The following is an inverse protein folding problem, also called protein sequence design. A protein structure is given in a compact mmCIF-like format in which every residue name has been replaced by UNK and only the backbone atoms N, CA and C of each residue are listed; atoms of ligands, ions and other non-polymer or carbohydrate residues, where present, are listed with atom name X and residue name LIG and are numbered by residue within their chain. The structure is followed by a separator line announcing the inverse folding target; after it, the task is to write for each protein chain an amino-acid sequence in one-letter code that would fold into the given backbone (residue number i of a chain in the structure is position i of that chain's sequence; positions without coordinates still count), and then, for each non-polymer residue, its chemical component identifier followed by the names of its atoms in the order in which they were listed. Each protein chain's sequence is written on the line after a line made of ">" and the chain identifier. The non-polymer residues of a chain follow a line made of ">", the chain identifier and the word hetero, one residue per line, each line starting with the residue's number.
data_IF_965056486525
#
_entry.id   IF_965056486525
#
_cell.length_a   1.000
_cell.length_b   1.000
_cell.length_c   1.000
_cell.angle_alpha   90.00
_cell.angle_beta   90.00
_cell.angle_gamma   90.00
#
_symmetry.space_group_name_H-M   'P 1'
#
loop_
_entity.id
_entity.type
_entity.pdbx_description
1 polymer ?
#
# COMPACT_ATOMS: atom_id res chain seq x y z
N UNK A 1 22.23 9.57 6.76
CA UNK A 1 22.08 8.21 6.37
C UNK A 1 21.52 7.96 4.61
N UNK A 2 22.22 6.51 4.39
CA UNK A 2 21.74 6.86 2.70
C UNK A 2 20.07 6.80 2.05
N UNK A 3 19.82 7.56 1.44
CA UNK A 3 18.51 8.00 1.07
C UNK A 3 17.56 8.97 1.24
N UNK A 4 18.29 9.45 2.62
CA UNK A 4 17.67 10.67 2.85
C UNK A 4 17.06 12.28 2.49
N UNK A 5 17.92 12.68 1.28
CA UNK A 5 17.23 13.40 0.14
C UNK A 5 16.31 13.12 -0.61
N UNK A 6 16.09 11.45 -1.12
CA UNK A 6 15.16 11.59 -1.23
C UNK A 6 14.04 11.42 -0.69
N UNK A 7 14.17 10.30 0.51
CA UNK A 7 12.95 10.45 1.25
C UNK A 7 12.35 12.02 1.99
N UNK A 8 13.16 13.46 1.80
CA UNK A 8 12.87 14.56 2.32
C UNK A 8 11.87 14.67 1.14
N UNK A 9 12.10 14.88 -0.52
CA UNK A 9 11.73 15.36 -1.39
C UNK A 9 10.37 14.27 -1.56
N UNK A 10 10.25 13.10 -1.55
CA UNK A 10 8.88 12.02 -1.18
C UNK A 10 8.08 12.76 0.40
N UNK A 11 8.56 13.08 1.38
CA UNK A 11 7.89 14.20 2.06
C UNK A 11 7.64 15.41 1.96
N UNK A 12 8.28 15.83 1.12
CA UNK A 12 7.60 17.13 0.70
C UNK A 12 6.67 17.07 -0.57
N UNK A 13 6.99 16.38 -1.80
CA UNK A 13 5.84 16.21 -2.27
C UNK A 13 4.69 15.31 -1.94
N UNK A 14 4.53 14.62 -1.04
CA UNK A 14 3.22 13.79 -0.15
C UNK A 14 2.68 15.31 0.77
N UNK A 15 3.19 16.00 1.18
CA UNK A 15 2.46 17.04 1.57
C UNK A 15 1.83 17.87 0.88
N UNK A 16 2.62 18.33 -0.25
CA UNK A 16 2.24 19.53 -1.36
C UNK A 16 0.84 18.85 -2.25
N UNK A 17 1.10 17.38 -2.43
CA UNK A 17 -0.16 16.86 -3.10
C UNK A 17 -1.11 16.69 -1.79
N UNK A 18 -1.28 16.11 -0.17
CA UNK A 18 -2.16 16.34 0.78
C UNK A 18 -2.83 17.48 0.82
N UNK A 19 -2.21 18.29 0.57
CA UNK A 19 -2.64 20.50 0.83
C UNK A 19 -3.53 20.15 -0.34
N UNK A 20 -3.42 19.91 -1.59
CA UNK A 20 -3.97 19.94 -2.55
C UNK A 20 -5.51 18.76 -2.82
N UNK A 21 -5.43 17.74 -2.14
CA UNK A 21 -6.47 16.76 -1.77
C UNK A 21 -7.21 17.38 -0.80
N UNK A 22 -6.49 17.98 0.77
CA UNK A 22 -7.63 18.50 1.44
C UNK A 22 -8.39 19.76 0.95
N UNK A 23 -7.79 20.64 0.00
CA UNK A 23 -8.98 21.54 -0.62
C UNK A 23 -9.75 21.29 -1.42
N UNK A 24 -9.98 19.92 -1.58
CA UNK A 24 -11.07 19.21 -2.56
C UNK A 24 -12.17 18.66 -1.63
N UNK A 25 -11.31 17.96 -0.41
CA UNK A 25 -12.11 17.48 0.27
C UNK A 25 -13.54 17.93 0.62
N UNK A 26 -14.86 16.66 0.22
CA UNK A 26 -16.52 17.13 0.63
C UNK A 26 -16.50 17.87 -0.20
N UNK A 27 -15.90 18.22 -1.54
CA UNK A 27 -16.19 19.21 -2.44
C UNK A 27 -16.60 18.78 -3.57
N UNK A 28 -16.29 17.91 -4.21
CA UNK A 28 -16.44 17.19 -5.40
C UNK A 28 -18.64 16.82 -5.80
N UNK A 29 -18.34 17.59 -7.14
CA UNK A 29 -19.75 17.15 -7.87
C UNK A 29 -19.56 15.58 -8.30
N UNK A 30 -20.80 15.23 -8.30
CA UNK A 30 -21.28 13.72 -9.31
C UNK A 30 -20.16 13.85 -10.55
N UNK A 31 -20.02 14.87 -11.24
CA UNK A 31 -19.69 14.70 -12.80
C UNK A 31 -17.91 14.58 -12.50
N UNK A 32 -17.28 15.40 -11.20
CA UNK A 32 -15.82 15.17 -11.26
C UNK A 32 -15.48 13.74 -10.88
N UNK A 33 -16.49 12.86 -10.85
CA UNK A 33 -15.70 11.36 -10.60
C UNK A 33 -16.41 10.49 -11.55
N UNK A 34 -15.45 9.21 -11.83
CA UNK A 34 -14.97 8.80 -13.26
C UNK A 34 -15.12 7.42 -13.05
N UNK A 35 -15.76 6.41 -13.22
CA UNK A 35 -15.17 4.88 -13.43
C UNK A 35 -14.18 4.74 -14.31
N UNK A 36 -13.21 3.88 -13.90
CA UNK A 36 -11.90 3.25 -14.37
C UNK A 36 -12.28 1.70 -14.26
N UNK A 37 -13.34 1.29 -13.80
CA UNK A 37 -13.24 -0.23 -14.36
C UNK A 37 -14.74 -0.72 -12.96
N UNK A 38 -14.60 -1.81 -12.71
CA UNK A 38 -15.63 -2.45 -12.29
C UNK A 38 -15.02 -2.34 -10.56
N UNK A 39 -15.87 -1.27 -9.84
CA UNK A 39 -16.02 -0.66 -8.33
C UNK A 39 -14.39 0.04 -8.27
N UNK A 40 -13.84 0.53 -9.31
CA UNK A 40 -12.40 1.31 -9.72
C UNK A 40 -12.89 2.91 -9.91
N UNK A 41 -12.40 3.62 -8.94
CA UNK A 41 -12.71 5.35 -9.16
C UNK A 41 -11.62 6.61 -9.87
N UNK A 42 -12.05 7.47 -10.55
CA UNK A 42 -10.88 8.49 -10.66
C UNK A 42 -11.60 9.60 -10.35
N UNK A 43 -10.30 10.89 -9.56
CA UNK A 43 -11.13 11.74 -9.89
C UNK A 43 -10.19 12.39 -10.42
N UNK A 44 -10.48 14.64 -10.68
CA UNK A 44 -9.56 14.80 -11.50
C UNK A 44 -8.91 15.73 -10.25
N UNK A 45 -8.64 14.85 -8.96
CA UNK A 45 -7.92 15.54 -7.89
C UNK A 45 -6.51 14.21 -8.01
N UNK A 46 -6.73 13.19 -8.02
CA UNK A 46 -6.04 12.06 -8.19
C UNK A 46 -5.02 12.57 -9.21
N UNK A 47 -5.17 12.64 -10.39
CA UNK A 47 -4.64 13.60 -11.41
C UNK A 47 -3.98 14.59 -11.24
N UNK A 48 -4.36 15.73 -10.20
CA UNK A 48 -3.77 16.71 -9.74
C UNK A 48 -2.51 16.56 -8.88
N UNK A 49 -3.04 15.29 -7.85
CA UNK A 49 -2.30 14.90 -7.17
C UNK A 49 -1.08 14.48 -7.63
N UNK A 50 -1.36 13.42 -8.71
CA UNK A 50 -0.20 13.20 -9.01
C UNK A 50 0.59 13.74 -9.79
N UNK A 51 -0.06 14.86 -10.51
CA UNK A 51 1.54 15.71 -11.12
C UNK A 51 1.77 16.44 -10.40
N UNK A 52 1.28 16.83 -8.93
CA UNK A 52 2.26 17.42 -8.14
C UNK A 52 3.07 16.53 -7.44
N UNK A 53 3.57 15.28 -7.49
CA UNK A 53 4.23 14.58 -6.68
C UNK A 53 5.16 14.10 -7.88
N UNK A 54 4.76 13.82 -9.27
CA UNK A 54 5.95 13.46 -10.16
C UNK A 54 6.37 14.68 -10.33
N UNK A 55 6.03 16.20 -10.61
CA UNK A 55 6.55 17.47 -11.10
C UNK A 55 7.51 17.91 -9.46
N UNK A 56 7.66 17.40 -8.52
CA UNK A 56 8.58 17.45 -7.28
C UNK A 56 9.92 16.25 -7.36
N UNK A 57 9.17 14.97 -7.98
CA UNK A 57 10.13 14.02 -7.70
C UNK A 57 10.78 14.56 -9.03
N UNK A 58 10.87 14.60 -10.45
CA UNK A 58 11.09 14.62 -11.18
C UNK A 58 12.05 15.87 -11.33
N UNK A 59 12.09 16.85 -10.38
CA UNK A 59 12.38 18.32 -10.62
C UNK A 59 13.97 18.03 -9.37
N UNK A 60 13.67 17.02 -8.39
CA UNK A 60 14.51 16.38 -7.78
C UNK A 60 15.56 15.31 -8.04
N UNK A 61 15.18 14.80 -8.62
CA UNK A 61 15.83 13.32 -9.26
C UNK A 61 15.68 12.73 -10.77
N UNK A 62 15.67 13.85 -11.71
CA UNK A 62 15.55 13.81 -13.30
C UNK A 62 16.10 12.54 -14.00
N UNK A 63 16.97 11.89 -13.57
CA UNK A 63 17.42 10.95 -14.16
C UNK A 63 16.43 9.05 -13.33
N UNK A 64 15.51 9.47 -12.62
CA UNK A 64 14.67 8.43 -12.10
C UNK A 64 13.40 7.96 -12.81
N UNK A 65 13.27 7.06 -12.93
CA UNK A 65 11.82 6.63 -13.45
C UNK A 65 10.57 6.87 -12.80
N UNK A 66 9.71 7.08 -12.79
CA UNK A 66 7.99 7.33 -11.90
C UNK A 66 7.50 6.56 -12.45
N UNK A 67 6.67 5.63 -11.86
CA UNK A 67 5.62 4.88 -11.89
C UNK A 67 4.19 5.85 -11.33
N UNK A 68 3.73 6.18 -11.83
CA UNK A 68 2.17 6.55 -10.78
C UNK A 68 0.92 5.47 -11.50
N UNK A 69 0.10 5.76 -10.09
CA UNK A 69 -1.20 5.28 -10.66
C UNK A 69 -2.13 5.55 -12.16
N UNK A 70 -2.14 6.71 -12.42
CA UNK A 70 -2.86 7.48 -13.26
C UNK A 70 -2.24 7.27 -14.59
N UNK A 71 -2.82 6.97 -15.35
CA UNK A 71 -2.82 6.11 -16.98
C UNK A 71 -1.02 5.72 -17.15
N UNK A 72 -0.78 4.60 -15.92
CA UNK A 72 -0.07 3.89 -15.70
C UNK A 72 0.29 2.58 -16.95
N UNK A 73 1.51 2.71 -17.55
CA UNK A 73 1.39 1.61 -19.01
C UNK A 73 3.12 0.59 -18.62
N UNK A 74 3.25 -0.30 -19.32
CA UNK A 74 4.52 -1.11 -19.14
C UNK A 74 4.69 -1.54 -17.73
N UNK A 75 4.05 -1.48 -16.83
CA UNK A 75 3.99 -1.77 -15.41
C UNK A 75 5.06 -2.83 -15.00
N UNK A 76 4.97 -3.88 -15.75
CA UNK A 76 5.84 -5.39 -15.18
C UNK A 76 7.26 -4.39 -15.49
N UNK A 77 7.79 -3.81 -16.85
CA UNK A 77 9.56 -3.51 -17.26
C UNK A 77 9.43 -2.50 -16.55
N UNK A 78 8.83 -1.14 -15.87
CA UNK A 78 9.20 -0.02 -15.29
C UNK A 78 9.91 -0.80 -13.86
N UNK A 79 9.10 -1.79 -13.38
CA UNK A 79 9.39 -1.93 -12.19
C UNK A 79 10.75 -3.06 -12.08
N UNK A 80 11.21 -3.76 -13.57
CA UNK A 80 12.02 -3.91 -13.78
C UNK A 80 13.49 -2.89 -13.92
N UNK A 81 13.41 -1.72 -13.72
CA UNK A 81 14.41 -0.49 -13.85
C UNK A 81 15.14 -0.48 -12.54
N UNK A 82 16.66 0.07 -12.86
CA UNK A 82 17.55 0.26 -11.89
C UNK A 82 17.13 0.92 -10.71
N UNK A 83 16.32 2.36 -10.81
CA UNK A 83 14.99 3.00 -10.08
C UNK A 83 14.35 3.92 -10.43
N UNK A 84 13.08 3.31 -9.47
CA UNK A 84 12.06 4.10 -9.93
C UNK A 84 11.28 4.28 -9.01
N UNK A 85 10.80 5.39 -8.86
CA UNK A 85 9.38 5.73 -7.86
C UNK A 85 8.02 5.37 -7.95
N UNK A 86 7.47 4.86 -7.48
CA UNK A 86 6.24 3.83 -7.56
C UNK A 86 5.12 5.07 -6.54
N UNK A 87 4.10 5.51 -7.05
CA UNK A 87 3.47 6.47 -6.62
C UNK A 87 1.56 6.36 -6.71
N UNK A 88 1.25 6.16 -5.75
CA UNK A 88 -0.09 6.45 -5.26
C UNK A 88 -0.96 7.57 -5.26
N UNK A 89 -1.43 8.77 -6.12
CA UNK A 89 -1.20 9.53 -5.73
C UNK A 89 -3.15 9.90 -4.62
N UNK A 90 -3.99 9.04 -4.46
CA UNK A 90 -4.89 8.71 -3.56
C UNK A 90 -5.74 7.68 -3.28
N UNK A 91 -4.73 6.60 -2.56
CA UNK A 91 -4.97 5.31 -2.15
C UNK A 91 -6.16 5.63 -1.28
N UNK A 92 -7.17 5.05 -1.42
CA UNK A 92 -8.95 5.30 -1.04
C UNK A 92 -9.64 6.22 -1.76
N UNK A 93 -9.73 6.57 -3.09
CA UNK A 93 -10.38 6.86 -3.47
C UNK A 93 -12.08 7.01 -3.55
N UNK A 94 -12.35 6.04 -3.44
CA UNK A 94 -13.73 5.25 -3.10
C UNK A 94 -13.69 6.19 -1.29
N UNK A 95 -12.92 6.47 -0.81
CA UNK A 95 -13.38 6.99 0.53
C UNK A 95 -13.02 7.96 0.68
N UNK A 96 -12.41 8.56 -0.19
CA UNK A 96 -12.07 9.97 -0.39
C UNK A 96 -13.21 10.62 -1.08
N UNK A 97 -13.86 10.03 -2.26
CA UNK A 97 -15.11 10.53 -2.77
C UNK A 97 -16.62 10.66 -1.56
N UNK A 98 -16.38 9.53 -0.92
CA UNK A 98 -17.61 9.50 0.32
C UNK A 98 -17.39 10.42 1.39
N UNK A 99 -16.33 11.17 1.41
CA UNK A 99 -15.76 11.70 2.57
C UNK A 99 -15.65 11.08 3.58
N UNK A 100 -15.21 9.39 3.08
CA UNK A 100 -14.97 8.77 4.68
C UNK A 100 -13.73 8.53 5.14
N UNK A 101 -12.73 9.06 5.79
CA UNK A 101 -11.42 8.38 5.96
C UNK A 101 -11.48 7.04 6.61
N UNK A 102 -9.84 6.30 5.96
CA UNK A 102 -8.77 6.83 5.38
C UNK A 102 -8.70 7.48 4.59
N UNK A 103 -7.54 7.73 3.73
CA UNK A 103 -7.31 7.87 2.30
C UNK A 103 -6.15 8.65 1.96
N UNK A 104 -4.68 8.40 1.70
CA UNK A 104 -3.29 8.63 1.59
C UNK A 104 -2.67 8.72 0.12
N UNK A 105 -1.68 9.64 0.72
CA UNK A 105 -0.49 9.58 -0.57
C UNK A 105 0.81 8.38 -0.70
N UNK A 106 0.55 8.03 -1.14
CA UNK A 106 1.47 7.00 -1.23
C UNK A 106 2.97 6.85 -2.10
N UNK A 107 3.99 7.02 -1.71
CA UNK A 107 4.97 6.81 -2.90
C UNK A 107 6.26 5.95 -2.06
N UNK A 108 6.90 5.09 -2.57
CA UNK A 108 7.75 4.29 -2.93
C UNK A 108 8.79 4.75 -3.42
N UNK A 109 10.28 4.17 -3.35
CA UNK A 109 11.80 4.15 -4.00
C UNK A 109 12.14 3.02 -4.36
N UNK A 110 11.98 1.89 -5.28
CA UNK A 110 12.53 1.12 -5.31
C UNK A 110 14.10 0.98 -6.59
N UNK A 111 15.15 0.96 -5.58
CA UNK A 111 16.39 0.43 -6.57
C UNK A 111 16.95 -1.01 -6.99
N UNK A 112 16.94 -1.44 -7.71
CA UNK A 112 17.16 -2.54 -8.40
C UNK A 112 16.64 -3.63 -7.94
N UNK A 113 15.03 -3.70 -7.87
CA UNK A 113 13.97 -4.31 -7.24
C UNK A 113 13.27 -4.20 -5.55
N UNK A 114 14.40 -3.40 -4.96
CA UNK A 114 14.97 -3.58 -3.31
C UNK A 114 13.74 -2.08 -3.05
N UNK A 115 12.76 -2.02 -2.76
CA UNK A 115 12.24 -0.69 -1.51
C UNK A 115 13.70 -0.15 -0.50
N UNK A 116 13.48 1.03 -0.75
CA UNK A 116 14.68 1.98 -0.12
C UNK A 116 14.08 3.05 0.46
N UNK A 117 12.90 3.23 0.08
CA UNK A 117 12.13 4.65 0.35
C UNK A 117 10.95 4.44 0.44
N UNK A 118 10.45 4.63 1.68
CA UNK A 118 8.71 4.52 1.55
C UNK A 118 8.07 5.81 2.61
N UNK A 119 7.23 5.97 2.23
CA UNK A 119 6.35 7.72 2.46
C UNK A 119 5.23 7.43 2.11
N UNK A 120 3.98 7.27 3.55
CA UNK A 120 2.73 7.55 3.68
C UNK A 120 2.20 8.73 4.41
N UNK A 121 1.16 9.49 3.70
CA UNK A 121 0.78 10.32 4.28
C UNK A 121 -0.81 10.08 4.23
N UNK A 122 -1.46 9.95 5.41
CA UNK A 122 -2.93 9.87 5.67
C UNK A 122 -3.74 11.27 5.46
N UNK A 123 -3.74 11.50 4.52
CA UNK A 123 -4.42 13.05 4.17
C UNK A 123 -5.44 13.67 5.34
N UNK A 124 -6.47 13.08 6.34
CA UNK A 124 -7.60 13.51 6.78
C UNK A 124 -6.54 13.94 8.37
N UNK A 125 -5.74 12.89 8.88
CA UNK A 125 -5.29 13.48 10.03
C UNK A 125 -3.95 14.02 9.84
N UNK A 126 -3.17 14.37 8.74
CA UNK A 126 -2.09 14.94 8.80
C UNK A 126 -1.07 13.67 9.19
N UNK A 127 -0.79 13.05 9.54
CA UNK A 127 -0.05 11.77 10.21
C UNK A 127 0.74 11.65 8.70
N UNK A 128 2.34 11.79 8.79
CA UNK A 128 3.16 10.95 7.99
C UNK A 128 4.08 10.01 8.83
N UNK A 129 3.81 9.07 8.23
CA UNK A 129 4.64 7.72 8.31
C UNK A 129 5.93 7.68 6.98
N UNK A 130 7.02 7.77 7.39
CA UNK A 130 8.61 7.83 6.35
C UNK A 130 9.31 7.10 7.06
N UNK A 131 10.11 6.23 6.15
CA UNK A 131 11.14 5.28 6.14
C UNK A 131 12.48 5.28 5.35
N UNK A 132 13.69 4.82 5.42
CA UNK A 132 14.69 4.26 4.42
C UNK A 132 15.06 2.85 4.97
N UNK A 133 15.05 2.34 3.94
CA UNK A 133 15.93 0.91 4.52
C UNK A 133 17.06 1.53 5.24
N UNK A 134 16.98 0.35 6.43
CA UNK A 134 18.20 0.30 7.83
C UNK A 134 17.82 1.82 8.59
N UNK A 135 17.35 2.53 8.34
CA UNK A 135 16.83 3.66 9.00
C UNK A 135 15.86 3.91 9.90
N UNK A 136 15.05 2.90 10.20
CA UNK A 136 13.73 2.95 11.00
C UNK A 136 12.42 3.93 10.90
N UNK A 137 11.98 3.11 11.02
CA UNK A 137 10.37 4.32 10.99
C UNK A 137 10.16 5.40 11.82
N UNK A 138 9.53 6.70 11.34
CA UNK A 138 9.04 7.59 12.23
C UNK A 138 8.00 7.73 11.77
N UNK A 139 6.71 8.42 12.47
CA UNK A 139 5.60 8.74 12.14
C UNK A 139 5.33 10.47 13.17
N UNK A 140 5.73 11.51 12.14
CA UNK A 140 5.71 12.52 12.23
C UNK A 140 6.97 13.14 13.12
N UNK A 141 8.24 12.49 12.66
CA UNK A 141 9.21 12.73 13.02
C UNK A 141 9.68 11.83 14.36
N UNK A 142 8.96 11.02 15.01
CA UNK A 142 9.11 10.71 16.27
C UNK A 142 9.13 8.98 16.03
N UNK A 143 10.45 8.42 16.52
CA UNK A 143 10.51 6.90 16.15
C UNK A 143 9.18 6.14 16.21
N UNK A 144 8.84 5.17 15.71
CA UNK A 144 8.01 4.29 15.71
C UNK A 144 8.72 2.37 15.47
N UNK A 145 7.43 1.23 15.67
CA UNK A 145 8.05 -0.05 15.41
C UNK A 145 6.96 -0.73 15.23
N UNK A 146 6.77 -2.08 14.88
CA UNK A 146 5.99 -2.74 14.97
C UNK A 146 5.33 -2.95 16.18
N UNK A 147 4.07 -4.01 16.44
CA UNK A 147 3.77 -4.51 17.91
C UNK A 147 4.54 -5.65 18.13
N UNK A 148 4.89 -5.76 19.78
CA UNK A 148 5.67 -7.11 19.88
C UNK A 148 4.58 -8.23 20.47
N UNK A 149 3.51 -8.57 19.53
CA UNK A 149 2.53 -9.30 19.61
C UNK A 149 3.13 -10.45 19.03
N UNK A 150 2.78 -11.94 19.68
CA UNK A 150 3.37 -13.13 19.30
C UNK A 150 2.40 -14.17 19.29
N UNK A 151 1.21 -13.71 19.40
CA UNK A 151 0.27 -14.91 19.75
C UNK A 151 -0.86 -14.41 18.41
N UNK A 152 -1.47 -15.02 17.41
CA UNK A 152 -2.52 -14.64 16.64
C UNK A 152 -4.00 -14.24 17.17
N UNK A 153 -4.14 -15.21 18.21
CA UNK A 153 -5.32 -14.46 19.13
C UNK A 153 -5.63 -13.12 19.66
N UNK A 154 -4.51 -12.83 19.87
CA UNK A 154 -4.18 -11.56 20.78
C UNK A 154 -4.22 -10.03 19.56
N UNK A 155 -4.17 -10.74 18.14
CA UNK A 155 -3.97 -9.91 17.11
C UNK A 155 -5.15 -9.22 16.21
N UNK A 156 -4.90 -7.47 16.27
CA UNK A 156 -5.99 -6.93 15.78
C UNK A 156 -5.14 -6.98 14.30
N UNK A 157 -6.16 -7.38 13.51
CA UNK A 157 -5.53 -7.85 11.66
C UNK A 157 -6.24 -6.66 10.57
N UNK A 158 -6.23 -5.98 10.21
CA UNK A 158 -6.40 -5.45 8.75
C UNK A 158 -6.27 -6.43 7.14
N UNK A 159 -7.48 -6.12 6.25
CA UNK A 159 -7.67 -6.73 5.36
C UNK A 159 -8.34 -6.30 4.08
N UNK A 160 -8.61 -6.22 3.10
CA UNK A 160 -9.11 -5.98 1.81
C UNK A 160 -10.38 -6.86 1.65
N UNK A 161 -11.24 -6.32 0.72
CA UNK A 161 -12.19 -7.29 0.42
C UNK A 161 -12.20 -7.04 -1.36
N UNK A 162 -12.38 -8.47 -1.67
CA UNK A 162 -12.22 -9.56 -3.48
C UNK A 162 -13.73 -8.24 -4.51
N UNK A 163 -13.30 -6.92 -4.25
CA UNK A 163 -14.57 -6.05 -4.63
C UNK A 163 -14.11 -5.98 -6.27
N UNK A 164 -13.21 -5.68 -6.97
CA UNK A 164 -12.19 -6.24 -8.23
C UNK A 164 -12.95 -7.33 -8.75
N UNK A 165 -12.42 -8.41 -8.16
CA UNK A 165 -12.64 -9.64 -9.01
C UNK A 165 -12.97 -10.77 -8.06
N UNK A 166 -14.57 -11.44 -8.25
CA UNK A 166 -15.24 -12.53 -7.46
C UNK A 166 -14.70 -13.49 -7.51
N UNK A 167 -14.07 -13.89 -8.73
CA UNK A 167 -13.02 -15.39 -9.14
C UNK A 167 -12.29 -16.09 -7.76
N UNK A 168 -11.82 -15.24 -6.93
CA UNK A 168 -10.94 -15.60 -5.60
C UNK A 168 -11.76 -15.51 -4.54
N UNK A 169 -13.79 -15.10 -4.86
CA UNK A 169 -13.95 -14.78 -3.03
C UNK A 169 -14.04 -15.74 -2.63
N UNK A 170 -13.99 -17.29 -2.65
CA UNK A 170 -14.21 -18.59 -1.66
C UNK A 170 -13.29 -18.44 -0.90
N UNK A 171 -11.77 -18.59 -1.70
CA UNK A 171 -10.43 -18.76 -1.12
C UNK A 171 -10.73 -17.44 0.25
N UNK A 172 -11.06 -16.28 -0.37
CA UNK A 172 -11.15 -14.86 0.63
C UNK A 172 -11.62 -15.39 1.81
N UNK A 173 -13.12 -15.49 1.77
CA UNK A 173 -14.23 -16.30 2.91
C UNK A 173 -13.57 -17.19 3.53
N UNK A 174 -13.02 -17.87 2.67
CA UNK A 174 -12.38 -19.43 4.16
C UNK A 174 -11.06 -18.74 5.08
N UNK A 175 -10.47 -17.18 3.95
CA UNK A 175 -9.23 -16.52 5.26
C UNK A 175 -9.67 -15.89 5.77
N UNK A 176 -10.87 -15.36 5.89
CA UNK A 176 -11.66 -14.17 6.48
C UNK A 176 -12.52 -14.92 8.11
N UNK A 177 -13.26 -15.85 7.63
CA UNK A 177 -13.71 -16.52 8.64
C UNK A 177 -12.64 -17.16 9.76
N UNK A 178 -11.58 -17.97 9.00
CA UNK A 178 -10.15 -18.28 10.21
C UNK A 178 -9.92 -16.84 10.43
N UNK A 179 -9.84 -15.59 10.01
CA UNK A 179 -9.48 -14.36 10.70
C UNK A 179 -10.55 -13.99 11.95
N UNK A 180 -11.83 -14.26 11.42
CA UNK A 180 -12.53 -14.01 12.43
C UNK A 180 -12.60 -14.68 14.12
N UNK A 181 -12.22 -16.02 13.72
CA UNK A 181 -12.51 -16.95 14.33
C UNK A 181 -11.00 -16.81 15.59
N UNK A 182 -9.70 -16.90 15.03
CA UNK A 182 -7.99 -17.22 15.42
C UNK A 182 -8.06 -15.30 15.81
N UNK A 183 -8.29 -14.29 15.83
CA UNK A 183 -7.51 -13.01 16.02
C UNK A 183 -8.56 -12.59 17.00
N UNK A 184 -8.33 -11.33 17.50
CA UNK A 184 -8.88 -10.43 18.56
C UNK A 184 -9.89 -9.65 18.09
N UNK A 185 -9.40 -9.31 16.34
CA UNK A 185 -10.97 -8.54 15.82
C UNK A 185 -10.08 -8.20 13.79
N UNK A 186 -10.76 -7.84 13.27
CA UNK A 186 -10.08 -7.84 11.76
C UNK A 186 -10.81 -6.33 11.51
N UNK A 187 -10.11 -5.55 10.64
CA UNK A 187 -10.87 -4.36 10.05
C UNK A 187 -10.50 -4.45 8.47
N UNK A 188 -11.68 -3.69 7.84
CA UNK A 188 -11.14 -2.98 6.56
C UNK A 188 -11.36 -1.87 6.54
N UNK A 189 -10.42 -1.30 6.06
CA UNK A 189 -10.39 0.90 6.27
C UNK A 189 -10.67 0.86 4.53
N UNK A 190 -10.16 0.31 4.21
CA UNK A 190 -10.66 0.26 1.97
C UNK A 190 -9.16 1.17 1.42
N UNK A 191 -7.72 1.79 2.13
CA UNK A 191 -7.15 1.75 1.49
C UNK A 191 -5.55 1.17 2.50
N UNK A 192 -5.22 0.67 1.35
CA UNK A 192 -4.17 -0.59 1.63
C UNK A 192 -2.55 0.23 2.40
N UNK A 193 -2.05 1.21 1.83
CA UNK A 193 -1.22 2.20 2.07
C UNK A 193 -1.11 2.64 3.75
N UNK A 194 -2.20 2.89 4.02
CA UNK A 194 -2.73 3.14 5.42
C UNK A 194 -2.83 2.20 6.44
N UNK A 195 -3.02 0.85 5.55
CA UNK A 195 -3.03 -0.47 6.75
C UNK A 195 -1.85 -0.78 6.86
N UNK A 196 -1.15 -0.37 5.77
CA UNK A 196 0.55 -1.11 5.79
C UNK A 196 1.01 -0.19 6.84
N UNK A 197 1.16 1.21 6.65
CA UNK A 197 1.22 2.25 7.87
C UNK A 197 1.25 1.80 9.12
N UNK A 198 -0.04 1.90 9.31
CA UNK A 198 -0.45 1.30 10.91
C UNK A 198 -0.23 0.17 10.99
N UNK A 199 0.14 -0.81 10.28
CA UNK A 199 0.77 -1.96 10.39
C UNK A 199 2.44 -1.80 10.80
N UNK A 200 3.13 -0.87 10.08
CA UNK A 200 4.35 -0.23 10.81
C UNK A 200 4.73 0.56 11.89
N UNK A 201 3.72 0.72 12.32
CA UNK A 201 3.45 1.73 13.37
C UNK A 201 2.96 1.01 14.73
N UNK A 202 3.13 -0.51 14.45
CA UNK A 202 2.13 -1.43 15.50
C UNK A 202 0.76 -0.54 16.05
N UNK A 203 -0.06 -0.15 15.08
CA UNK A 203 -1.48 -0.38 15.49
C UNK A 203 -2.33 -1.45 15.06
N UNK A 204 -1.52 -1.83 14.03
CA UNK A 204 -2.28 -3.40 13.79
C UNK A 204 -1.18 -4.57 14.02
N UNK A 205 -1.36 -5.43 14.29
CA UNK A 205 -0.26 -6.98 14.36
C UNK A 205 0.25 -7.19 12.99
N UNK A 206 -0.95 -7.43 12.07
CA UNK A 206 -0.40 -7.67 10.66
C UNK A 206 -1.87 -7.15 9.95
N UNK A 207 -1.54 -7.48 8.99
CA UNK A 207 -2.06 -6.86 6.98
C UNK A 207 -2.10 -8.52 6.54
N UNK A 208 -3.37 -8.80 5.90
CA UNK A 208 -3.43 -9.10 4.37
C UNK A 208 -4.45 -8.93 3.47
N UNK A 209 -3.84 -8.98 2.12
CA UNK A 209 -4.43 -8.51 1.18
C UNK A 209 -3.94 -9.33 -0.25
N UNK A 210 -5.07 -9.53 -1.21
CA UNK A 210 -4.48 -9.71 -3.17
C UNK A 210 -4.96 -9.11 -3.99
N UNK A 211 -4.78 -9.05 -4.76
CA UNK A 211 -5.02 -7.87 -5.72
C UNK A 211 -4.82 -6.66 -5.99
N UNK A 212 -3.50 -6.48 -5.18
CA UNK A 212 -2.87 -4.86 -4.82
C UNK A 212 -2.22 -4.54 -6.06
N UNK A 213 -2.43 -3.37 -6.72
CA UNK A 213 -1.07 -2.53 -7.28
C UNK A 213 -0.02 -2.33 -6.81
N UNK A 214 0.81 -2.13 -7.43
CA UNK A 214 2.56 -2.01 -6.64
C UNK A 214 2.66 -0.64 -6.04
N UNK A 215 1.67 0.47 -6.56
CA UNK A 215 1.84 1.56 -5.80
C UNK A 215 0.75 1.74 -4.63
N UNK A 216 -0.06 0.53 -4.31
CA UNK A 216 -1.27 0.36 -3.01
C UNK A 216 0.43 0.22 -2.12
N UNK A 217 1.33 -1.02 -2.40
CA UNK A 217 2.07 -1.32 -1.20
C UNK A 217 3.88 -0.58 -1.25
N UNK A 218 3.62 -0.29 -2.12
CA UNK A 218 5.51 0.08 -2.50
C UNK A 218 6.18 0.81 -1.15
N UNK A 219 5.79 1.95 -0.46
CA UNK A 219 5.93 2.53 0.47
C UNK A 219 5.67 1.95 1.58
N UNK A 220 4.33 1.06 1.81
CA UNK A 220 3.88 0.48 2.66
C UNK A 220 4.94 -0.64 3.26
N UNK A 221 5.58 -1.44 2.14
CA UNK A 221 6.53 -2.92 2.27
C UNK A 221 7.84 -1.84 3.06
N UNK A 222 8.24 -0.99 2.66
CA UNK A 222 9.49 -0.37 3.24
C UNK A 222 9.32 -0.45 4.96
N UNK A 223 8.05 0.67 4.90
CA UNK A 223 7.63 1.04 6.17
C UNK A 223 7.65 0.07 7.32
N UNK A 224 7.06 -1.15 6.95
CA UNK A 224 6.85 -2.51 7.61
C UNK A 224 8.76 -3.12 7.94
N UNK A 225 9.21 -3.11 7.18
CA UNK A 225 10.55 -3.64 6.97
C UNK A 225 11.21 -3.01 7.97
N UNK A 226 11.41 -1.26 7.85
CA UNK A 226 12.03 -0.54 8.50
C UNK A 226 11.73 -0.40 10.06
N UNK A 227 10.51 -0.68 10.43
CA UNK A 227 9.78 -1.02 11.48
C UNK A 227 10.10 -2.01 12.66
N UNK A 228 10.94 -2.98 11.64
CA UNK A 228 11.27 -4.29 12.30
C UNK A 228 10.22 -5.34 12.21
N UNK A 229 9.25 -5.11 11.13
CA UNK A 229 8.28 -5.75 11.19
C UNK A 229 8.78 -7.28 9.45
N UNK A 230 7.99 -8.08 9.44
CA UNK A 230 8.17 -9.10 8.23
C UNK A 230 7.02 -8.49 6.91
N UNK A 231 7.68 -8.79 5.96
CA UNK A 231 6.83 -9.06 4.71
C UNK A 231 6.64 -10.41 3.37
N UNK A 232 5.81 -10.47 3.23
CA UNK A 232 6.21 -11.75 2.47
C UNK A 232 5.04 -11.86 1.25
N UNK A 233 5.24 -12.46 0.39
CA UNK A 233 4.06 -12.89 -0.69
C UNK A 233 3.11 -13.95 0.08
N UNK A 234 2.15 -14.22 -0.50
CA UNK A 234 1.19 -15.44 0.48
C UNK A 234 1.49 -16.96 -0.65
N UNK A 235 2.65 -16.81 -1.62
CA UNK A 235 3.25 -18.10 -1.57
C UNK A 235 4.43 -18.00 -1.45
N UNK A 236 5.45 -19.16 -1.90
CA UNK A 236 7.03 -18.53 -1.70
C UNK A 236 7.31 -18.27 -3.12
N UNK A 237 7.92 -17.53 -3.23
CA UNK A 237 8.63 -16.70 -4.08
C UNK A 237 7.76 -15.39 -4.92
N UNK A 238 6.99 -15.05 -4.32
CA UNK A 238 6.34 -14.06 -4.70
C UNK A 238 6.92 -12.62 -4.04
N UNK A 239 7.17 -11.69 -5.17
CA UNK A 239 7.65 -10.60 -4.74
C UNK A 239 6.23 -9.85 -4.60
N UNK A 240 6.01 -9.52 -3.30
CA UNK A 240 5.03 -8.91 -2.66
C UNK A 240 4.46 -7.49 -3.62
N UNK A 241 5.13 -6.54 -3.82
CA UNK A 241 5.15 -5.58 -4.90
C UNK A 241 5.04 -6.00 -6.54
N UNK A 242 5.32 -7.17 -6.96
CA UNK A 242 5.49 -6.97 -8.04
C UNK A 242 3.89 -8.19 -8.35
N UNK A 243 3.49 -8.96 -7.31
CA UNK A 243 2.47 -9.90 -7.15
C UNK A 243 0.80 -9.25 -6.81
N UNK A 244 1.20 -8.34 -5.75
CA UNK A 244 -0.15 -7.31 -5.28
C UNK A 244 -0.52 -8.62 -4.46
N UNK A 245 -0.28 -9.44 -3.62
CA UNK A 245 -0.54 -10.73 -2.67
C UNK A 245 0.42 -10.77 -1.65
N UNK A 246 0.30 -9.84 -0.24
CA UNK A 246 1.34 -9.84 0.39
C UNK A 246 0.71 -10.28 1.69
N UNK A 247 1.70 -10.49 2.63
CA UNK A 247 1.34 -10.74 4.27
C UNK A 247 1.91 -9.38 4.89
N UNK A 248 1.80 -8.68 5.29
CA UNK A 248 3.06 -7.78 6.38
C UNK A 248 2.38 -7.85 7.79
N UNK A 249 3.64 -8.32 8.93
CA UNK A 249 2.80 -8.24 9.99
C UNK A 249 4.21 -8.45 11.17
N UNK A 250 3.74 -7.87 12.45
CA UNK A 250 4.76 -8.05 13.36
C UNK A 250 5.63 -9.50 13.59
N UNK A 251 6.96 -9.58 13.73
CA UNK A 251 7.92 -11.07 13.71
C UNK A 251 6.87 -12.50 14.69
N UNK A 252 6.04 -12.10 14.87
CA UNK A 252 5.87 -12.97 16.53
C UNK A 252 4.27 -13.70 15.71
N UNK A 253 3.73 -12.67 14.79
CA UNK A 253 2.30 -13.43 14.08
C UNK A 253 2.64 -13.84 12.53
N UNK A 254 3.79 -13.54 12.07
CA UNK A 254 3.61 -13.44 10.77
C UNK A 254 3.33 -14.59 10.14
N UNK A 255 3.94 -15.85 10.55
CA UNK A 255 4.04 -17.39 10.03
C UNK A 255 2.12 -17.73 10.40
N UNK A 256 2.05 -17.28 11.33
CA UNK A 256 0.86 -17.80 11.43
C UNK A 256 -0.35 -17.26 10.47
N UNK A 257 -0.21 -15.60 10.59
CA UNK A 257 -1.08 -14.98 9.46
C UNK A 257 -1.26 -15.32 8.28
N UNK A 258 0.32 -15.66 8.11
CA UNK A 258 0.09 -16.41 6.40
C UNK A 258 -0.29 -17.44 6.12
N UNK A 259 -0.07 -18.24 7.03
CA UNK A 259 -0.86 -20.02 7.14
C UNK A 259 -2.31 -19.45 7.18
N UNK A 260 -2.77 -18.72 7.81
CA UNK A 260 -4.35 -18.16 7.62
C UNK A 260 -4.86 -17.84 6.36
N UNK A 261 -3.95 -16.72 6.16
CA UNK A 261 -4.21 -16.53 4.25
C UNK A 261 -3.87 -17.31 3.10
N UNK A 262 -3.53 -18.45 3.46
CA UNK A 262 -3.05 -19.51 2.57
C UNK A 262 -4.34 -19.82 1.60
N UNK A 263 -5.58 -20.16 2.14
CA UNK A 263 -6.57 -20.22 1.20
C UNK A 263 -6.53 -19.33 0.00
N UNK A 264 -6.41 -17.60 0.71
CA UNK A 264 -6.78 -16.74 -0.19
C UNK A 264 -5.51 -16.73 -1.08
N UNK A 265 -4.27 -17.19 -1.26
CA UNK A 265 -3.27 -16.33 -1.87
C UNK A 265 -3.26 -17.92 -2.70
N UNK A 266 -3.87 -19.06 -2.29
CA UNK A 266 -3.77 -20.40 -3.52
C UNK A 266 -4.78 -19.77 -4.70
N UNK A 267 -6.20 -19.25 -3.93
CA UNK A 267 -6.98 -19.15 -5.18
C UNK A 267 -6.58 -17.65 -5.91
N UNK A 268 -5.84 -16.84 -5.65
CA UNK A 268 -6.11 -16.06 -6.24
C UNK A 268 -4.08 -16.52 -6.83
N UNK A 269 -3.67 -17.26 -6.68
CA UNK A 269 -2.27 -17.75 -7.48
C UNK A 269 -2.89 -18.61 -8.58
N UNK A 270 -4.11 -19.37 -8.82
CA UNK A 270 -4.12 -20.36 -9.84
C UNK A 270 -5.02 -19.43 -10.91
N UNK A 271 -5.70 -18.13 -10.59
CA UNK A 271 -6.09 -17.07 -11.59
C UNK A 271 -5.02 -16.36 -12.43
N UNK A 272 -4.00 -16.51 -11.53
CA UNK A 272 -3.08 -15.60 -12.37
C UNK A 272 -2.28 -16.52 -13.19
N UNK A 273 -2.47 -17.70 -13.12
CA UNK A 273 -1.12 -18.08 -13.90
C UNK A 273 -2.24 -19.24 -15.04
N UNK A 274 -3.51 -18.56 -14.92
CA UNK A 274 -4.59 -18.91 -15.94
C UNK A 274 -4.53 -17.80 -16.60
N UNK A 275 -3.86 -16.98 -16.78
CA UNK A 275 -4.01 -15.39 -16.97
C UNK A 275 -2.79 -15.18 -18.15
N UNK A 276 -1.36 -15.69 -17.19
CA UNK A 276 -0.28 -16.03 -17.87
C UNK A 276 -0.21 -17.17 -19.07
N UNK A 277 -1.08 -18.26 -19.21
CA UNK A 277 -1.13 -19.26 -19.67
C UNK A 277 -1.97 -19.18 -21.06
N UNK A 278 -3.13 -17.99 -21.37
CA UNK A 278 -4.24 -17.40 -22.09
C UNK A 278 -3.24 -16.01 -23.10
N UNK A 279 -1.81 -16.21 -22.87
CA UNK A 279 -1.45 -14.46 -23.57
C UNK A 279 0.00 -15.38 -24.10
#
# INVERSE_FOLDING_TARGET
>A
MPYEPERAAAEAAARAAADFIRSHAGRLAADDVRDKGTHDLVTFVDEGAQRIILDGLRSAFPADDVLGEEGAEDVRERLAGDRVWIVDPLDGTTNFTHSVPPYAVSIGLRERGVGVVGVVLEVASGELFSAVRGGGLTVDGRAAAVSDTDRLDDALVATGFPFRDYRYVDGYLESFRAAIERTRGVRRHGAAAVDLAWTAAGRFDGFFEVGLAPWDVAAGVVLVEAAGGRVGGLWDGADPVRSGALVAAAPGVFDALRNLAAPLGRAFRELALTEDAAV
#
